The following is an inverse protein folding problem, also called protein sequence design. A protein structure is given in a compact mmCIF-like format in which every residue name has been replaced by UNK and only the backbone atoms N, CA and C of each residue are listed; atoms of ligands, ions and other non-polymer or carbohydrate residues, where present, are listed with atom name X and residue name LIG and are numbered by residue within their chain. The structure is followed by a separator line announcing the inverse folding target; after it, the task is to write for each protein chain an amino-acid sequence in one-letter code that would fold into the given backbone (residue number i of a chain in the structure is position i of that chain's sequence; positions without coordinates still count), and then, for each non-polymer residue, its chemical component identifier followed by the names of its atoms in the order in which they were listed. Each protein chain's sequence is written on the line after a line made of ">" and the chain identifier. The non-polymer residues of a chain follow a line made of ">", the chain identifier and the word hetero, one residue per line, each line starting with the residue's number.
data_IF_161953181783
#
_entry.id   IF_161953181783
#
_cell.length_a   1.000
_cell.length_b   1.000
_cell.length_c   1.000
_cell.angle_alpha   90.00
_cell.angle_beta   90.00
_cell.angle_gamma   90.00
#
_symmetry.space_group_name_H-M   'P 1'
#
loop_
_entity.id
_entity.type
_entity.pdbx_description
1 polymer ?
#
# COMPACT_ATOMS: atom_id res chain seq x y z
N UNK A 1 -9.45 2.09 4.99
CA UNK A 1 -9.14 0.61 6.31
C UNK A 1 -9.43 1.22 7.50
N UNK A 2 -8.80 2.16 8.22
CA UNK A 2 -9.17 2.04 9.85
C UNK A 2 -10.47 2.13 9.88
N UNK A 3 -11.41 3.29 9.01
CA UNK A 3 -13.41 3.33 8.96
C UNK A 3 -13.79 1.87 8.83
N UNK A 4 -13.29 1.22 8.07
CA UNK A 4 -13.60 -0.27 7.75
C UNK A 4 -13.76 -0.91 8.89
N UNK A 5 -12.47 -0.78 9.55
CA UNK A 5 -11.82 -2.19 10.65
C UNK A 5 -12.45 -1.52 12.06
N UNK A 6 -13.12 -0.37 11.96
CA UNK A 6 -13.96 0.32 13.42
C UNK A 6 -15.46 -0.25 13.06
N UNK A 7 -16.09 0.25 11.50
CA UNK A 7 -17.31 0.49 11.50
C UNK A 7 -18.26 -1.26 11.14
N UNK A 8 -16.95 -1.95 10.60
CA UNK A 8 -17.83 -3.35 9.46
C UNK A 8 -18.95 -2.84 9.14
N UNK A 9 -19.65 -3.98 9.15
CA UNK A 9 -20.81 -4.07 8.18
C UNK A 9 -21.36 -3.43 6.84
N UNK A 10 -22.14 -2.46 6.09
CA UNK A 10 -22.18 -1.66 5.28
C UNK A 10 -21.66 -0.63 5.01
N UNK A 11 -21.04 -0.21 5.86
CA UNK A 11 -20.84 1.03 6.20
C UNK A 11 -18.79 0.55 5.81
N UNK A 12 -18.56 -0.48 6.74
CA UNK A 12 -17.12 -0.74 6.14
C UNK A 12 -16.70 -1.12 4.17
N UNK A 13 -17.87 -1.87 4.05
CA UNK A 13 -18.15 -2.73 2.45
C UNK A 13 -17.48 -0.90 1.52
N UNK A 14 -18.80 0.03 1.82
CA UNK A 14 -18.44 1.08 1.53
C UNK A 14 -16.84 1.89 1.09
N UNK A 15 -16.41 1.96 2.65
CA UNK A 15 -15.10 2.52 2.79
C UNK A 15 -14.19 1.56 2.34
N UNK A 16 -13.98 -0.29 1.80
CA UNK A 16 -13.28 -0.61 1.36
C UNK A 16 -13.28 -0.28 -0.06
N UNK A 17 -14.43 -0.25 -0.57
CA UNK A 17 -15.09 -0.08 -2.47
C UNK A 17 -14.24 1.12 -2.65
N UNK A 18 -14.29 2.44 -1.70
CA UNK A 18 -13.59 3.67 -1.99
C UNK A 18 -12.26 3.44 -1.86
N UNK A 19 -11.69 2.94 -0.52
CA UNK A 19 -10.45 2.99 -0.82
C UNK A 19 -9.88 1.88 -1.67
N UNK A 20 -10.24 0.67 -2.66
CA UNK A 20 -9.25 0.31 -3.77
C UNK A 20 -10.08 1.64 -4.76
N UNK A 21 -10.30 2.74 -5.02
CA UNK A 21 -10.29 3.50 -5.75
C UNK A 21 -8.96 4.48 -5.81
N UNK A 22 -8.91 4.88 -4.14
CA UNK A 22 -7.69 5.16 -4.05
C UNK A 22 -6.16 4.51 -4.38
N UNK A 23 -6.45 2.95 -4.01
CA UNK A 23 -4.89 2.36 -4.62
C UNK A 23 -5.24 2.50 -6.03
N UNK A 24 -5.90 2.53 -7.18
CA UNK A 24 -5.47 2.67 -8.46
C UNK A 24 -3.83 3.68 -8.88
N UNK A 25 -3.88 4.94 -8.30
CA UNK A 25 -3.19 5.72 -8.32
C UNK A 25 -1.47 5.84 -7.60
N UNK A 26 -1.86 4.53 -6.60
CA UNK A 26 -0.37 4.25 -5.94
C UNK A 26 1.21 4.08 -6.64
N UNK A 27 0.18 2.88 -7.12
CA UNK A 27 1.30 1.95 -7.67
C UNK A 27 2.05 3.13 -8.99
N UNK A 28 1.34 3.52 -10.06
CA UNK A 28 1.89 4.35 -11.09
C UNK A 28 2.85 5.64 -10.26
N UNK A 29 2.21 6.05 -9.13
CA UNK A 29 2.87 7.16 -8.36
C UNK A 29 4.57 6.73 -7.48
N UNK A 30 3.72 5.75 -6.98
CA UNK A 30 5.36 5.24 -6.45
C UNK A 30 6.22 5.05 -7.36
N UNK A 31 6.09 3.82 -8.37
CA UNK A 31 6.96 4.20 -9.70
C UNK A 31 7.44 5.18 -10.32
N UNK A 32 6.93 6.03 -10.83
CA UNK A 32 7.18 7.30 -11.41
C UNK A 32 8.01 8.13 -10.47
N UNK A 33 8.00 8.37 -9.13
CA UNK A 33 8.35 8.60 -8.04
C UNK A 33 9.96 7.71 -7.86
N UNK A 34 9.82 6.92 -7.91
CA UNK A 34 10.84 5.48 -7.78
C UNK A 34 11.96 5.40 -8.74
N UNK A 35 11.77 5.48 -9.94
CA UNK A 35 11.99 5.94 -11.36
C UNK A 35 13.26 7.21 -11.85
N UNK A 36 12.37 8.31 -11.07
CA UNK A 36 12.82 9.88 -11.14
C UNK A 36 13.68 10.11 -11.02
N UNK A 37 14.71 10.76 -12.13
CA UNK A 37 15.99 10.79 -11.82
C UNK A 37 17.29 9.71 -11.65
N UNK A 38 16.80 8.63 -12.52
CA UNK A 38 17.93 7.42 -12.21
C UNK A 38 18.48 7.54 -13.39
N UNK A 39 18.40 8.22 -14.76
CA UNK A 39 19.08 8.17 -15.93
C UNK A 39 19.32 6.73 -16.09
N UNK A 40 20.30 6.45 -16.85
CA UNK A 40 21.18 4.99 -16.95
C UNK A 40 20.84 3.79 -16.23
N UNK A 41 20.62 4.30 -15.05
CA UNK A 41 19.78 3.04 -14.29
C UNK A 41 18.32 2.99 -14.00
N UNK A 42 17.99 3.61 -14.96
CA UNK A 42 16.19 3.62 -14.95
C UNK A 42 15.65 1.79 -15.14
N UNK A 43 16.88 1.51 -16.00
CA UNK A 43 16.42 -0.26 -15.97
C UNK A 43 16.58 -0.98 -15.03
N UNK A 44 17.55 -0.86 -14.47
CA UNK A 44 17.48 -1.42 -13.20
C UNK A 44 16.35 -1.33 -11.97
N UNK A 45 16.22 -0.04 -12.06
CA UNK A 45 15.53 0.44 -10.38
C UNK A 45 14.10 0.21 -10.97
N UNK A 46 13.47 -0.09 -12.39
CA UNK A 46 12.28 -0.48 -12.70
C UNK A 46 12.18 -2.03 -12.25
N UNK A 47 13.42 -2.64 -12.65
CA UNK A 47 12.93 -4.27 -12.32
C UNK A 47 12.95 -4.70 -10.54
N UNK A 48 13.61 -3.62 -9.93
CA UNK A 48 13.38 -4.00 -8.40
C UNK A 48 11.88 -3.74 -8.01
N UNK A 49 11.53 -2.43 -8.23
CA UNK A 49 10.18 -1.97 -8.19
C UNK A 49 9.35 -3.17 -8.73
N UNK A 50 9.50 -3.64 -9.68
CA UNK A 50 8.40 -4.94 -10.04
C UNK A 50 8.56 -6.17 -9.49
N UNK A 51 9.52 -6.59 -8.68
CA UNK A 51 9.65 -7.48 -8.19
C UNK A 51 9.44 -6.99 -6.40
N UNK A 52 9.07 -6.22 -6.48
CA UNK A 52 8.60 -5.99 -4.85
C UNK A 52 6.89 -6.45 -4.79
N UNK A 53 6.51 -6.82 -5.91
CA UNK A 53 4.97 -7.59 -6.11
C UNK A 53 5.18 -9.01 -5.34
N UNK A 54 6.25 -9.73 -5.71
CA UNK A 54 6.11 -10.78 -4.36
C UNK A 54 5.66 -10.15 -3.21
N UNK A 55 5.92 -9.10 -2.09
CA UNK A 55 4.92 -8.42 -1.03
C UNK A 55 3.62 -8.69 -1.03
N UNK A 56 2.96 -8.55 -2.29
CA UNK A 56 1.74 -8.91 -2.34
C UNK A 56 1.60 -10.55 -1.43
N UNK A 57 2.43 -11.53 -2.06
CA UNK A 57 2.49 -12.82 -1.82
C UNK A 57 3.08 -13.09 -0.49
N UNK A 58 3.65 -12.10 0.20
CA UNK A 58 3.77 -11.99 1.56
C UNK A 58 2.53 -12.00 2.66
N UNK A 59 2.33 -10.44 2.01
CA UNK A 59 0.89 -9.89 3.30
C UNK A 59 -0.14 -10.56 3.06
N UNK A 60 -0.59 -11.70 2.24
CA UNK A 60 -1.91 -12.32 2.13
C UNK A 60 -1.89 -13.65 3.38
N UNK A 61 -0.48 -14.37 3.27
CA UNK A 61 -0.43 -15.16 4.51
C UNK A 61 -0.87 -14.89 5.67
N UNK A 62 0.41 -13.41 6.09
CA UNK A 62 0.10 -12.28 7.31
C UNK A 62 -1.24 -12.10 7.61
N UNK A 63 -2.27 -11.61 6.94
CA UNK A 63 -3.66 -11.19 7.04
C UNK A 63 -4.24 -12.42 7.27
N UNK A 64 -4.12 -13.43 6.63
CA UNK A 64 -4.98 -14.78 6.83
C UNK A 64 -4.33 -15.10 8.50
N UNK A 65 -3.35 -15.37 8.69
CA UNK A 65 -2.47 -15.29 10.34
C UNK A 65 -3.08 -14.40 11.32
N UNK A 66 -2.88 -13.12 11.30
CA UNK A 66 -3.72 -12.11 11.89
C UNK A 66 -5.35 -11.86 11.90
N UNK A 67 -5.81 -12.50 10.66
CA UNK A 67 -7.41 -12.77 11.22
C UNK A 67 -7.97 -13.94 11.99
N UNK A 68 -7.01 -15.18 11.65
CA UNK A 68 -7.16 -16.37 12.23
C UNK A 68 -7.09 -16.06 13.79
N UNK A 69 -6.19 -15.14 14.35
CA UNK A 69 -5.21 -14.95 15.36
C UNK A 69 -6.17 -14.19 16.11
N UNK A 70 -6.95 -13.02 15.66
CA UNK A 70 -7.80 -11.99 16.41
C UNK A 70 -9.53 -12.63 16.20
N UNK A 71 -9.19 -13.60 15.62
CA UNK A 71 -11.19 -14.56 14.90
C UNK A 71 -12.20 -12.87 14.52
N UNK A 72 -11.49 -12.32 13.98
CA UNK A 72 -12.21 -11.09 13.07
C UNK A 72 -11.67 -10.52 11.98
N UNK A 73 -12.77 -10.40 10.92
CA UNK A 73 -11.70 -10.17 9.57
C UNK A 73 -11.91 -8.40 9.79
N UNK A 74 -12.26 -7.63 10.36
CA UNK A 74 -12.06 -6.32 10.50
C UNK A 74 -10.54 -5.67 11.06
N UNK A 75 -10.23 -6.64 12.04
CA UNK A 75 -8.44 -6.25 12.46
C UNK A 75 -7.56 -6.57 11.70
N UNK A 76 -7.78 -7.70 10.84
CA UNK A 76 -6.94 -8.03 9.45
C UNK A 76 -6.66 -6.40 8.82
N UNK A 77 -7.19 -5.95 8.30
CA UNK A 77 -7.75 -4.43 8.00
C UNK A 77 -6.66 -3.25 8.48
N UNK A 78 -6.17 -4.02 9.36
CA UNK A 78 -5.06 -2.88 10.10
C UNK A 78 -3.73 -3.26 9.59
N UNK A 79 -3.48 -4.25 8.59
CA UNK A 79 -2.23 -4.76 7.95
C UNK A 79 -2.24 -3.64 6.73
N UNK A 80 -3.09 -3.69 5.82
CA UNK A 80 -3.75 -2.89 4.95
C UNK A 80 -3.26 -1.10 5.51
N UNK A 81 -3.89 -0.99 6.61
CA UNK A 81 -3.86 0.45 7.41
C UNK A 81 -2.29 1.01 7.32
N UNK A 82 -1.37 -0.09 8.02
CA UNK A 82 -0.25 0.26 8.03
C UNK A 82 0.56 0.39 7.27
N UNK A 83 0.51 -0.50 6.13
CA UNK A 83 1.15 -0.21 4.49
C UNK A 83 0.62 0.94 3.65
N UNK A 84 -0.54 1.64 3.55
CA UNK A 84 -0.43 2.77 3.31
C UNK A 84 0.06 4.33 4.35
N UNK A 85 0.52 3.99 6.09
CA UNK A 85 1.02 4.57 6.32
C UNK A 85 2.55 4.26 6.13
N UNK A 86 3.06 3.50 5.82
CA UNK A 86 4.58 3.75 5.17
C UNK A 86 4.25 4.11 3.62
N UNK A 87 3.53 4.12 2.55
CA UNK A 87 3.52 4.84 1.65
C UNK A 87 3.41 6.20 1.58
N UNK A 88 2.63 6.65 2.50
CA UNK A 88 2.10 8.12 2.65
C UNK A 88 3.33 8.67 3.53
N UNK A 89 4.52 7.76 4.21
CA UNK A 89 5.68 8.16 4.56
C UNK A 89 6.41 8.88 3.71
N UNK A 90 6.86 8.11 2.36
CA UNK A 90 7.56 7.36 1.61
C UNK A 90 7.27 8.81 0.82
N UNK A 91 5.55 9.58 0.41
CA UNK A 91 5.33 10.07 -0.41
C UNK A 91 5.71 11.40 0.08
N UNK A 92 5.81 11.13 1.67
CA UNK A 92 5.81 12.70 2.21
C UNK A 92 7.46 12.73 2.17
N UNK A 93 8.66 11.90 2.52
CA UNK A 93 10.41 11.88 2.05
C UNK A 93 10.31 12.61 0.51
N UNK A 94 9.86 11.23 -0.59
CA UNK A 94 9.96 11.60 -1.89
C UNK A 94 9.54 12.90 -2.51
N UNK A 95 8.71 13.68 -1.27
CA UNK A 95 7.93 15.37 -2.44
C UNK A 95 9.02 16.08 -2.29
N UNK A 96 10.14 15.94 -0.66
CA UNK A 96 10.84 16.97 -0.48
C UNK A 96 12.29 17.32 -0.98
N UNK A 97 12.79 15.97 -2.17
CA UNK A 97 13.79 16.09 -3.15
C UNK A 97 13.09 16.84 -4.64
N UNK A 98 12.21 17.32 -5.02
CA UNK A 98 11.85 18.04 -6.10
C UNK A 98 12.05 19.19 -6.32
N UNK A 99 12.79 19.87 -4.77
CA UNK A 99 13.19 21.30 -4.83
C UNK A 99 14.89 21.16 -4.98
N UNK A 100 15.32 21.69 -6.16
CA UNK A 100 16.58 21.85 -6.61
C UNK A 100 16.85 21.36 -7.59
#
# INVERSE_FOLDING_TARGET
>A
CLISAFAGGHVGLIALTLCSAFMSIQYPTIFSLGIKNLGQDTKYGSSFIVMTIIGGGIVTPVMGFVSDAAGNIPTAELIPALCFAVIFIFARFRSQTATN
#
